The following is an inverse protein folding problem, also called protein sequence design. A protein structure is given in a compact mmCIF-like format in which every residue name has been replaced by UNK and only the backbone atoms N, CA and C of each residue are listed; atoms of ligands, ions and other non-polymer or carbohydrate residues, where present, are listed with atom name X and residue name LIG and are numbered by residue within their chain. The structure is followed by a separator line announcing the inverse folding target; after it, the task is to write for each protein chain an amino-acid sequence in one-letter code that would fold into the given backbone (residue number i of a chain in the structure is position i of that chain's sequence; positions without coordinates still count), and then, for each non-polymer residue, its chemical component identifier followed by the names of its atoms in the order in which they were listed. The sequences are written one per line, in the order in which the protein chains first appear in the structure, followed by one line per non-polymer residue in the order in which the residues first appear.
data_IF_120999276575
#
_entry.id   IF_120999276575
#
_cell.length_a   1.000
_cell.length_b   1.000
_cell.length_c   1.000
_cell.angle_alpha   90.00
_cell.angle_beta   90.00
_cell.angle_gamma   90.00
#
_symmetry.space_group_name_H-M   'P 1'
#
loop_
_entity.id
_entity.type
_entity.pdbx_description
1 polymer ?
#
# COMPACT_ATOMS: atom_id res chain seq x y z
N UNK A 1 -23.44 16.48 -11.25
CA UNK A 1 -22.21 15.95 -11.04
C UNK A 1 -21.38 15.64 -11.60
N UNK A 2 -20.67 17.22 -12.11
CA UNK A 2 -19.11 17.82 -12.75
C UNK A 2 -18.86 18.31 -11.31
N UNK A 3 -19.18 18.75 -10.55
CA UNK A 3 -18.65 19.88 -9.57
C UNK A 3 -17.51 18.30 -8.06
N UNK A 4 -18.19 17.12 -7.93
CA UNK A 4 -18.01 15.81 -7.61
C UNK A 4 -16.85 15.25 -8.04
N UNK A 5 -16.39 15.22 -9.05
CA UNK A 5 -15.35 15.06 -10.08
C UNK A 5 -14.13 15.51 -9.75
N UNK A 6 -14.15 17.01 -10.25
CA UNK A 6 -13.15 17.66 -9.99
C UNK A 6 -12.44 17.48 -8.73
N UNK A 7 -13.28 17.65 -7.68
CA UNK A 7 -12.60 17.24 -5.79
C UNK A 7 -12.26 16.17 -5.78
N UNK A 8 -12.64 15.10 -6.45
CA UNK A 8 -12.06 14.00 -6.21
C UNK A 8 -10.82 13.75 -6.85
N UNK A 9 -10.52 14.58 -8.28
CA UNK A 9 -9.35 14.40 -8.97
C UNK A 9 -7.93 15.45 -8.37
N UNK A 10 -8.54 16.31 -7.57
CA UNK A 10 -7.27 17.34 -6.95
C UNK A 10 -7.05 16.80 -5.58
N UNK A 11 -8.07 15.91 -4.73
CA UNK A 11 -7.56 14.88 -3.67
C UNK A 11 -6.81 14.02 -3.91
N UNK A 12 -7.31 13.04 -4.72
CA UNK A 12 -6.04 12.15 -5.27
C UNK A 12 -4.60 12.56 -5.58
N UNK A 13 -4.56 13.62 -6.49
CA UNK A 13 -3.43 14.54 -7.16
C UNK A 13 -2.67 14.39 -5.67
N UNK A 14 -3.09 15.13 -4.90
CA UNK A 14 -2.33 15.82 -3.28
C UNK A 14 -2.12 14.17 -3.03
N UNK A 15 -2.97 13.20 -2.73
CA UNK A 15 -2.67 11.83 -2.10
C UNK A 15 -1.35 11.46 -3.32
N UNK A 16 -1.03 11.84 -3.96
CA UNK A 16 -0.06 11.32 -5.29
C UNK A 16 1.18 11.94 -4.77
N UNK A 17 1.12 13.45 -4.69
CA UNK A 17 2.00 14.34 -4.27
C UNK A 17 2.86 14.15 -2.76
N UNK A 18 1.72 13.74 -1.62
CA UNK A 18 2.27 13.00 -0.40
C UNK A 18 3.15 11.73 -0.48
N UNK A 19 2.36 10.80 -1.24
CA UNK A 19 3.13 9.69 -1.29
C UNK A 19 4.24 10.22 -1.90
N UNK A 20 4.77 10.89 -2.92
CA UNK A 20 5.98 10.78 -3.42
C UNK A 20 7.02 11.64 -2.64
N UNK A 21 6.57 12.42 -1.55
CA UNK A 21 6.84 13.36 -0.47
C UNK A 21 7.66 11.79 0.30
N UNK A 22 6.95 11.24 1.05
CA UNK A 22 6.86 10.06 1.50
C UNK A 22 7.87 9.10 1.58
N UNK A 23 8.00 8.72 0.19
CA UNK A 23 8.89 7.72 -0.48
C UNK A 23 10.56 8.97 -0.31
N UNK A 24 10.56 9.86 -0.69
CA UNK A 24 11.42 10.56 -0.43
C UNK A 24 12.19 10.80 1.04
N UNK A 25 11.37 11.15 1.59
CA UNK A 25 11.78 11.16 3.58
C UNK A 25 12.13 9.56 3.74
N UNK A 26 11.50 8.47 3.64
CA UNK A 26 11.68 7.27 3.66
C UNK A 26 13.12 6.73 3.06
N UNK A 27 13.51 7.33 2.24
CA UNK A 27 14.89 6.77 1.37
C UNK A 27 15.76 7.92 1.97
N UNK A 28 15.62 8.90 2.08
CA UNK A 28 16.43 9.97 2.81
C UNK A 28 17.26 9.13 4.56
N UNK A 29 15.95 8.76 4.94
CA UNK A 29 16.20 8.26 6.29
C UNK A 29 16.63 6.72 6.64
N UNK A 30 16.86 6.17 5.29
CA UNK A 30 17.54 5.02 5.12
C UNK A 30 19.00 5.12 4.93
N UNK A 31 19.13 5.98 4.51
CA UNK A 31 20.82 6.71 4.28
C UNK A 31 21.06 5.71 3.07
N UNK A 32 22.13 4.70 3.82
CA UNK A 32 23.10 3.87 2.79
C UNK A 32 22.41 2.93 2.01
N UNK A 33 21.18 2.23 2.76
CA UNK A 33 20.33 1.36 3.09
C UNK A 33 19.64 1.08 2.02
N UNK A 34 19.41 0.25 1.03
CA UNK A 34 18.50 0.67 -0.35
C UNK A 34 17.16 0.63 -0.56
N UNK A 35 16.95 1.69 -0.98
CA UNK A 35 15.81 2.04 -1.54
C UNK A 35 15.29 1.51 -3.29
N UNK A 36 14.27 0.42 -2.83
CA UNK A 36 13.33 0.78 -4.51
C UNK A 36 12.73 2.06 -4.95
N UNK A 37 13.00 3.34 -5.45
CA UNK A 37 12.65 4.23 -6.13
C UNK A 37 11.78 3.82 -7.32
N UNK A 38 12.31 3.19 -8.63
CA UNK A 38 11.59 3.28 -9.89
C UNK A 38 10.29 2.24 -9.30
N UNK A 39 10.28 1.60 -9.00
CA UNK A 39 9.33 0.35 -8.74
C UNK A 39 8.03 1.24 -7.57
N UNK A 40 8.65 1.90 -6.98
CA UNK A 40 7.67 3.00 -5.43
C UNK A 40 7.04 3.46 -6.49
N UNK A 41 7.76 5.21 -7.39
CA UNK A 41 7.06 6.27 -7.80
C UNK A 41 6.38 5.18 -8.87
N UNK A 42 6.53 4.38 -10.00
CA UNK A 42 5.71 4.09 -10.86
C UNK A 42 4.72 3.42 -10.65
N UNK A 43 4.32 2.87 -9.50
CA UNK A 43 2.98 2.72 -8.95
C UNK A 43 2.21 3.79 -8.61
N UNK A 44 2.69 4.95 -8.07
CA UNK A 44 2.26 6.26 -7.03
C UNK A 44 0.79 6.45 -7.62
N UNK A 45 0.19 6.95 -8.55
CA UNK A 45 -0.59 6.93 -9.22
C UNK A 45 -2.01 6.03 -8.94
N UNK A 46 -1.64 4.80 -9.15
CA UNK A 46 -2.73 4.01 -8.83
C UNK A 46 -2.58 3.31 -7.60
N UNK A 47 -1.19 3.62 -6.58
CA UNK A 47 -1.84 3.66 -5.41
C UNK A 47 -2.47 4.62 -4.81
N UNK A 48 -2.46 5.69 -5.21
CA UNK A 48 -3.24 6.80 -4.90
C UNK A 48 -4.55 7.10 -4.85
N UNK A 49 -5.30 6.04 -6.14
CA UNK A 49 -6.24 5.95 -6.48
C UNK A 49 -7.28 4.84 -6.25
N UNK A 50 -6.59 3.83 -5.67
CA UNK A 50 -7.23 2.75 -5.18
C UNK A 50 -7.14 3.27 -3.14
N UNK A 51 -6.38 3.64 -2.52
CA UNK A 51 -6.25 4.41 -1.31
C UNK A 51 -7.30 5.22 -0.70
N UNK A 52 -6.62 6.30 -1.91
CA UNK A 52 -7.93 7.22 -1.59
C UNK A 52 -9.33 7.67 -2.12
N UNK A 53 -9.48 6.61 -2.74
CA UNK A 53 -10.71 7.12 -3.67
C UNK A 53 -11.17 5.78 -3.76
N UNK A 54 -10.92 4.47 -4.57
CA UNK A 54 -11.40 3.10 -4.72
C UNK A 54 -11.56 2.35 -3.74
N UNK A 55 -10.70 2.06 -3.06
CA UNK A 55 -10.86 1.15 -1.95
C UNK A 55 -12.05 1.09 -0.73
N UNK A 56 -12.36 0.25 -0.38
CA UNK A 56 -13.67 0.31 1.11
C UNK A 56 -12.60 0.42 2.18
N UNK A 57 -12.37 1.31 3.09
CA UNK A 57 -11.47 1.20 3.97
C UNK A 57 -12.10 1.69 5.24
N UNK A 58 -11.68 1.20 6.52
CA UNK A 58 -11.88 2.36 7.41
C UNK A 58 -10.50 2.62 8.38
N UNK A 59 -10.78 3.98 7.68
CA UNK A 59 -9.59 4.72 8.32
C UNK A 59 -9.01 4.43 10.19
N UNK A 60 -10.15 4.18 11.16
CA UNK A 60 -10.15 4.08 12.19
C UNK A 60 -9.77 2.31 12.46
N UNK A 61 -10.38 1.60 11.68
CA UNK A 61 -9.98 0.12 12.08
C UNK A 61 -9.07 -0.93 10.91
N UNK A 62 -8.03 -0.74 10.72
CA UNK A 62 -7.36 -1.53 9.95
C UNK A 62 -7.40 -2.79 10.07
N UNK A 63 -8.25 -3.59 10.87
CA UNK A 63 -8.51 -5.23 11.05
C UNK A 63 -9.89 -4.90 10.43
N UNK A 64 -10.61 -4.28 9.98
CA UNK A 64 -12.03 -4.28 9.80
C UNK A 64 -12.07 -5.77 8.47
N UNK A 65 -12.87 -6.30 8.58
CA UNK A 65 -12.97 -7.93 8.65
C UNK A 65 -14.07 -7.87 6.28
N UNK A 66 -14.52 -6.47 6.83
CA UNK A 66 -15.29 -6.29 5.45
C UNK A 66 -14.54 -5.22 4.62
N UNK A 67 -13.62 -4.70 4.79
CA UNK A 67 -12.42 -4.16 3.98
C UNK A 67 -11.69 -4.58 2.71
N UNK A 68 -11.60 -3.82 1.90
CA UNK A 68 -11.00 -3.99 0.82
C UNK A 68 -9.76 -4.62 1.43
N UNK A 69 -8.90 -5.70 0.15
CA UNK A 69 -7.40 -6.32 0.46
C UNK A 69 -6.45 -5.88 -0.76
N UNK A 70 -5.58 -5.15 -0.04
CA UNK A 70 -4.10 -4.62 -1.14
C UNK A 70 -3.21 -5.73 -1.20
N UNK A 71 -2.77 -6.26 -1.98
CA UNK A 71 -1.85 -6.90 -2.58
C UNK A 71 -0.46 -6.42 -3.03
N UNK A 72 0.84 -6.23 -2.42
CA UNK A 72 1.81 -5.97 -3.29
C UNK A 72 2.55 -6.58 -3.81
N UNK A 73 2.42 -7.41 -4.95
CA UNK A 73 3.21 -8.91 -5.65
C UNK A 73 4.57 -8.09 -5.56
N UNK A 74 4.99 -7.27 -6.39
CA UNK A 74 6.53 -6.77 -6.59
C UNK A 74 6.49 -5.87 -5.09
N UNK A 75 7.01 -6.39 -4.06
CA UNK A 75 7.08 -6.32 -2.80
C UNK A 75 8.26 -5.25 -2.11
N UNK A 76 9.44 -5.13 -3.68
CA UNK A 76 10.53 -4.12 -3.69
C UNK A 76 9.78 -2.43 -3.95
N UNK A 77 8.65 -2.73 -4.22
CA UNK A 77 7.88 -1.23 -4.19
C UNK A 77 6.88 -0.82 -2.88
N UNK A 78 7.70 -1.33 -1.55
CA UNK A 78 7.00 -1.08 -0.50
C UNK A 78 7.06 0.46 0.14
N UNK A 79 7.61 1.24 -0.53
CA UNK A 79 7.84 2.33 0.08
C UNK A 79 6.59 3.39 -0.51
N UNK A 80 5.77 3.02 -1.65
CA UNK A 80 4.56 3.21 -2.13
C UNK A 80 3.55 3.09 -0.90
N UNK A 81 3.46 1.86 -0.72
CA UNK A 81 2.62 0.84 -0.28
C UNK A 81 2.46 1.94 1.38
N UNK A 82 3.93 1.86 2.38
CA UNK A 82 3.58 1.98 3.14
C UNK A 82 3.39 3.95 3.19
N UNK A 83 4.08 4.94 2.09
CA UNK A 83 3.71 5.71 2.49
C UNK A 83 1.99 5.81 2.25
N UNK A 84 1.41 5.47 1.29
CA UNK A 84 0.06 4.83 1.47
C UNK A 84 -0.66 4.88 2.65
N UNK A 85 -0.09 3.84 3.39
CA UNK A 85 -0.49 3.58 4.49
C UNK A 85 -0.95 4.67 5.83
N UNK A 86 0.27 5.42 5.73
CA UNK A 86 0.46 6.68 6.39
C UNK A 86 -0.54 7.56 6.18
N UNK A 87 -0.63 7.90 4.98
CA UNK A 87 -1.74 9.19 4.01
C UNK A 87 -3.67 8.61 4.87
N UNK A 88 -3.55 7.10 4.75
CA UNK A 88 -4.95 7.28 5.33
C UNK A 88 -4.74 7.02 7.06
N UNK A 89 -3.44 7.14 7.82
CA UNK A 89 -3.48 7.14 8.82
C UNK A 89 -2.96 5.55 9.51
N UNK A 90 -3.05 4.48 8.92
CA UNK A 90 -2.56 3.56 9.64
C UNK A 90 -1.08 3.21 10.17
N UNK A 91 -0.04 3.73 9.64
CA UNK A 91 1.00 4.25 9.71
C UNK A 91 1.47 5.35 10.74
N UNK A 92 1.41 5.89 11.65
CA UNK A 92 2.51 7.18 12.10
C UNK A 92 3.20 7.48 11.05
N UNK A 93 3.12 9.08 10.67
CA UNK A 93 4.20 9.77 9.99
C UNK A 93 5.50 9.77 10.74
N UNK A 94 5.58 9.53 12.23
CA UNK A 94 7.08 9.75 12.44
C UNK A 94 7.66 8.01 12.20
N UNK A 95 6.92 6.90 11.77
CA UNK A 95 7.62 6.01 12.16
C UNK A 95 8.15 5.61 10.56
N UNK A 96 7.66 6.51 9.72
CA UNK A 96 8.42 6.23 8.15
C UNK A 96 10.08 6.93 7.91
N UNK A 97 10.12 7.24 9.15
CA UNK A 97 11.86 7.68 9.43
C UNK A 97 12.49 6.48 9.90
N UNK A 98 11.51 5.23 10.63
CA UNK A 98 12.75 4.53 11.07
C UNK A 98 12.70 2.82 9.74
N UNK A 99 12.15 3.12 8.43
CA UNK A 99 12.03 2.33 7.50
C UNK A 99 13.64 2.24 6.97
N UNK A 100 13.92 0.58 6.75
CA UNK A 100 15.12 0.19 6.96
C UNK A 100 16.05 0.29 7.81
N UNK A 101 15.65 0.66 9.19
CA UNK A 101 16.01 0.69 10.18
C UNK A 101 16.10 -0.31 11.16
N UNK A 102 16.97 -0.81 12.53
CA UNK A 102 16.89 -2.16 13.42
C UNK A 102 15.34 -1.60 14.40
N UNK A 103 14.92 -2.65 14.43
CA UNK A 103 13.47 -2.99 15.02
C UNK A 103 12.43 -2.48 14.61
N UNK A 104 12.46 -1.63 13.01
CA UNK A 104 11.18 -0.73 12.47
C UNK A 104 10.17 -1.66 11.97
N UNK A 105 9.43 -2.17 11.99
CA UNK A 105 7.97 -2.47 11.28
C UNK A 105 8.06 -2.26 9.79
N UNK A 106 8.64 -0.97 8.99
CA UNK A 106 8.39 -1.33 7.89
C UNK A 106 10.11 -1.40 7.02
N UNK A 107 10.02 -2.76 6.76
CA UNK A 107 11.44 -3.45 6.27
C UNK A 107 11.26 -3.51 4.57
N UNK A 108 12.21 -3.35 3.69
CA UNK A 108 12.42 -3.36 2.39
C UNK A 108 11.38 -4.16 1.16
N UNK A 109 11.06 -5.11 2.50
CA UNK A 109 9.06 -6.25 1.47
C UNK A 109 8.57 -6.00 2.67
N UNK A 110 7.07 -5.90 2.32
CA UNK A 110 5.58 -5.56 3.02
C UNK A 110 6.19 -7.21 4.22
N UNK A 111 6.34 -6.88 5.22
CA UNK A 111 5.83 -8.37 6.26
C UNK A 111 4.58 -8.24 6.74
N UNK A 112 3.90 -8.89 7.27
CA UNK A 112 2.84 -9.29 7.78
C UNK A 112 2.44 -8.69 9.10
N UNK A 113 1.57 -7.72 9.07
CA UNK A 113 1.50 -6.40 10.32
C UNK A 113 0.00 -6.07 10.51
N UNK A 114 -0.66 -6.66 10.99
CA UNK A 114 -2.18 -6.21 11.02
C UNK A 114 -2.88 -4.92 11.71
N UNK A 115 -1.97 -4.68 12.86
CA UNK A 115 -1.95 -3.19 13.24
C UNK A 115 -1.27 -2.15 12.14
N UNK A 116 -1.08 -2.43 11.34
CA UNK A 116 -0.34 -1.55 10.03
C UNK A 116 -1.43 -1.51 8.88
N UNK A 117 -2.33 -2.65 8.88
CA UNK A 117 -2.73 -2.95 7.81
C UNK A 117 -2.66 -3.58 6.47
N UNK A 118 -1.25 -4.27 6.93
CA UNK A 118 -0.28 -5.43 5.99
C UNK A 118 -1.10 -6.45 6.38
N UNK A 119 -1.61 -6.85 5.49
CA UNK A 119 -2.30 -8.21 5.74
C UNK A 119 -1.25 -9.54 4.88
N UNK A 120 -0.21 -9.15 4.53
CA UNK A 120 0.32 -10.51 3.29
C UNK A 120 1.98 -9.77 3.41
N UNK A 121 2.84 -10.60 3.74
CA UNK A 121 4.51 -10.73 3.08
C UNK A 121 4.50 -10.74 2.43
N UNK A 122 5.29 -10.06 1.51
CA UNK A 122 5.52 -10.40 -0.22
C UNK A 122 6.79 -10.10 -0.30
N UNK A 123 7.34 -10.59 -1.53
CA UNK A 123 8.98 -10.14 -1.71
C UNK A 123 9.38 -11.62 -2.79
N UNK A 124 8.91 -12.71 -3.27
CA UNK A 124 9.32 -13.46 -4.53
C UNK A 124 8.22 -12.96 -4.88
N UNK A 125 8.90 -12.47 -5.96
CA UNK A 125 7.91 -11.76 -7.51
C UNK A 125 6.45 -13.03 -7.85
N UNK A 126 5.84 -13.09 -8.46
CA UNK A 126 4.52 -13.63 -9.13
C UNK A 126 3.92 -14.27 -7.77
N UNK A 127 4.41 -14.40 -6.81
CA UNK A 127 3.15 -15.01 -5.39
C UNK A 127 2.14 -13.77 -5.20
N UNK A 128 2.17 -13.10 -5.18
CA UNK A 128 0.74 -12.35 -4.76
C UNK A 128 -0.80 -12.16 -5.59
N UNK A 129 0.04 -12.87 -7.13
CA UNK A 129 -1.35 -12.87 -7.96
C UNK A 129 -2.20 -14.30 -7.28
N UNK A 130 -1.14 -15.02 -7.05
CA UNK A 130 -1.39 -16.71 -6.32
C UNK A 130 -2.66 -16.06 -5.16
N UNK A 131 -1.46 -15.41 -4.30
CA UNK A 131 -2.22 -15.19 -2.74
C UNK A 131 -3.57 -14.34 -3.26
N UNK A 132 -3.84 -13.58 -3.81
CA UNK A 132 -4.68 -12.73 -4.18
C UNK A 132 -5.75 -13.67 -4.72
N UNK A 133 -5.74 -14.54 -5.60
CA UNK A 133 -6.81 -15.73 -6.09
C UNK A 133 -6.89 -16.32 -5.06
N UNK A 134 -6.61 -16.73 -3.57
CA UNK A 134 -6.51 -17.81 -2.57
C UNK A 134 -7.81 -16.63 -2.25
N UNK A 135 -7.14 -15.39 -1.86
CA UNK A 135 -8.22 -14.17 -0.54
C UNK A 135 -9.60 -14.00 -1.25
N UNK A 136 -9.66 -13.90 -2.85
CA UNK A 136 -11.04 -13.43 -3.45
C UNK A 136 -11.71 -15.12 -3.56
N UNK A 137 -11.19 -16.44 -3.84
CA UNK A 137 -12.00 -17.60 -3.65
C UNK A 137 -12.39 -17.70 -2.13
N UNK A 138 -11.52 -17.11 -0.91
CA UNK A 138 -12.08 -17.67 0.16
C UNK A 138 -13.27 -16.61 0.54
N UNK A 139 -13.05 -15.10 0.23
CA UNK A 139 -14.22 -14.65 0.29
C UNK A 139 -15.43 -14.74 0.02
N UNK A 140 -15.28 -15.22 -1.61
CA UNK A 140 -16.55 -15.92 -2.25
C UNK A 140 -17.67 -16.66 -1.27
N UNK A 141 -16.19 -18.55 -0.85
CA UNK A 141 -16.54 -19.08 -0.15
C UNK A 141 -17.28 -18.42 0.80
N UNK A 142 -17.00 -17.69 2.30
CA UNK A 142 -17.34 -17.03 3.10
C UNK A 142 -18.29 -16.47 3.28
N UNK A 143 -19.32 -15.44 1.72
CA UNK A 143 -20.49 -14.81 1.74
C UNK A 143 -20.00 -13.29 1.59
N UNK A 144 -18.44 -13.05 1.78
CA UNK A 144 -17.78 -11.87 2.12
C UNK A 144 -17.74 -10.97 0.90
N UNK A 145 -18.20 -9.54 1.14
CA UNK A 145 -18.33 -8.90 -0.23
C UNK A 145 -16.75 -7.50 -0.22
N UNK A 146 -15.66 -7.87 -0.34
CA UNK A 146 -15.00 -7.16 -0.50
C UNK A 146 -14.22 -7.35 -1.74
N UNK A 147 -13.38 -6.40 -2.45
CA UNK A 147 -12.63 -6.74 -3.77
C UNK A 147 -10.84 -6.89 -3.38
N UNK A 148 -10.56 -7.99 -3.73
CA UNK A 148 -8.80 -7.96 -3.76
C UNK A 148 -8.30 -7.16 -4.78
N UNK A 149 -7.43 -6.60 -4.63
CA UNK A 149 -6.38 -5.39 -5.54
C UNK A 149 -5.04 -6.24 -5.42
N UNK A 150 -4.51 -6.46 -6.70
CA UNK A 150 -3.21 -6.60 -6.85
C UNK A 150 -2.38 -6.01 -7.43
N UNK A 151 -1.33 -5.24 -7.29
CA UNK A 151 -0.12 -5.00 -7.86
C UNK A 151 1.01 -5.96 -8.21
N UNK A 152 1.36 -6.34 -9.62
CA UNK A 152 2.33 -7.23 -10.07
C UNK A 152 3.46 -5.94 -10.48
N UNK A 153 4.46 -6.96 -11.11
CA UNK A 153 5.13 -6.05 -11.77
C UNK A 153 5.25 -6.72 -12.92
N UNK A 154 6.12 -5.88 -14.01
CA UNK A 154 5.90 -6.14 -15.31
C UNK A 154 6.88 -7.94 -16.22
N UNK A 155 7.12 -8.26 -15.25
CA UNK A 155 8.20 -9.45 -15.39
C UNK A 155 7.80 -10.41 -14.28
N UNK A 156 6.12 -10.53 -13.70
CA UNK A 156 5.82 -11.31 -13.13
C UNK A 156 4.78 -12.43 -13.79
#
# INVERSE_FOLDING_TARGET
MSLNTSTHIENIKKFALNIRKNILEMSVSAGASSAHFGGALSITEIVSILFAYQMKIDKKNPNWEDRDRFILSKGHACLAYYAALCEIGYIPKEELKTFEKNNSNLLGHPVINKKLGIDFSNGSLGMGLSLGIGVAISAKKKKKNFNVYVIVGDGE
#
